data_IF_342755476779
#
_entry.id   IF_342755476779
#
_cell.length_a   1.000
_cell.length_b   1.000
_cell.length_c   1.000
_cell.angle_alpha   90.00
_cell.angle_beta   90.00
_cell.angle_gamma   90.00
#
_symmetry.space_group_name_H-M   'P 1'
#
loop_
_entity.id
_entity.type
_entity.pdbx_description
1 polymer ?
#
# COMPACT_ATOMS: atom_id res chain seq x y z
N UNK A 1 -7.72 -1.38 -9.14
CA UNK A 1 -7.09 -2.03 -8.33
C UNK A 1 -7.84 -3.32 -7.74
N UNK A 2 -9.20 -2.51 -7.64
CA UNK A 2 -10.10 -3.85 -6.88
C UNK A 2 -10.68 -4.98 -7.69
N UNK A 3 -10.07 -4.81 -9.18
CA UNK A 3 -11.12 -5.71 -10.56
C UNK A 3 -9.65 -6.50 -10.79
N UNK A 4 -8.49 -6.41 -9.89
CA UNK A 4 -7.37 -7.14 -10.33
C UNK A 4 -6.78 -8.67 -9.65
N UNK A 5 -6.85 -9.62 -10.13
CA UNK A 5 -6.44 -10.63 -9.10
C UNK A 5 -4.84 -10.55 -8.69
N UNK A 6 -4.45 -9.37 -7.94
CA UNK A 6 -3.42 -9.23 -7.34
C UNK A 6 -3.47 -9.25 -6.08
N UNK A 7 -4.25 -9.76 -5.67
CA UNK A 7 -4.32 -9.78 -3.69
C UNK A 7 -4.00 -11.12 -3.23
N UNK A 8 -3.84 -10.53 -2.17
CA UNK A 8 -3.34 -11.64 -0.88
C UNK A 8 -3.80 -11.58 0.37
N UNK A 9 -3.74 -12.23 1.32
CA UNK A 9 -3.57 -12.65 2.52
C UNK A 9 -2.01 -12.00 3.19
N UNK A 10 -1.77 -11.70 4.42
CA UNK A 10 -0.40 -11.85 4.95
C UNK A 10 -0.78 -11.94 6.38
N UNK A 11 -0.09 -12.58 6.77
CA UNK A 11 0.83 -13.12 8.60
C UNK A 11 1.93 -12.85 8.89
N UNK A 12 2.46 -12.40 9.61
CA UNK A 12 3.78 -12.24 10.06
C UNK A 12 4.68 -11.76 8.76
N UNK A 13 4.07 -10.86 8.02
CA UNK A 13 5.08 -9.94 7.30
C UNK A 13 5.18 -10.72 5.72
N UNK A 14 4.47 -11.56 5.52
CA UNK A 14 4.24 -12.99 4.48
C UNK A 14 3.03 -12.71 3.95
N UNK A 15 3.46 -12.65 2.16
CA UNK A 15 2.09 -12.93 1.77
C UNK A 15 1.55 -14.38 1.83
N UNK A 16 0.50 -14.46 1.91
CA UNK A 16 -0.70 -15.84 1.86
C UNK A 16 -1.43 -15.86 0.91
N UNK A 17 -1.84 -17.39 0.58
CA UNK A 17 -2.48 -17.40 -1.10
C UNK A 17 -4.03 -17.44 -0.83
N UNK A 18 -5.00 -16.29 -0.82
CA UNK A 18 -6.10 -16.08 -0.22
C UNK A 18 -7.37 -17.54 -0.21
N UNK A 19 -7.03 -17.94 -1.53
CA UNK A 19 -7.68 -19.31 -2.12
C UNK A 19 -7.36 -20.53 -0.91
N UNK A 20 -6.25 -20.48 -0.59
CA UNK A 20 -5.70 -22.17 0.07
C UNK A 20 -5.10 -21.97 1.17
N UNK A 21 -4.84 -20.51 1.26
CA UNK A 21 -4.07 -20.47 2.65
C UNK A 21 -2.41 -20.90 3.12
N UNK A 22 -2.12 -20.96 1.74
CA UNK A 22 -0.72 -21.35 1.56
C UNK A 22 0.42 -20.06 1.37
N UNK A 23 1.59 -20.19 1.84
CA UNK A 23 2.55 -19.23 1.37
C UNK A 23 2.08 -19.00 0.12
N UNK A 24 2.14 -17.52 -0.29
CA UNK A 24 2.18 -16.78 -1.30
C UNK A 24 3.70 -16.59 -1.89
N UNK A 25 3.87 -15.92 -3.21
CA UNK A 25 5.00 -15.54 -3.61
C UNK A 25 4.71 -14.00 -4.50
N UNK A 26 5.50 -13.08 -3.85
CA UNK A 26 5.15 -11.52 -4.91
C UNK A 26 5.22 -11.68 -6.36
N UNK A 27 6.86 -12.62 -6.95
CA UNK A 27 6.75 -12.88 -7.56
C UNK A 27 5.88 -14.25 -8.88
N UNK A 28 4.63 -14.48 -8.07
CA UNK A 28 4.32 -16.08 -8.49
C UNK A 28 2.72 -15.67 -8.58
N UNK A 29 1.98 -15.07 -9.84
CA UNK A 29 1.26 -14.44 -9.90
C UNK A 29 -0.25 -15.89 -9.67
N UNK A 30 0.48 -16.81 -9.79
CA UNK A 30 -0.71 -18.07 -9.61
C UNK A 30 -1.01 -18.32 -8.07
N UNK A 31 -0.17 -17.52 -6.91
CA UNK A 31 -0.25 -17.46 -5.51
C UNK A 31 -1.36 -16.50 -4.62
N UNK A 32 -1.72 -15.60 -5.75
CA UNK A 32 -2.96 -14.49 -5.79
C UNK A 32 -4.40 -14.71 -5.94
N UNK A 33 -5.07 -13.97 -5.86
CA UNK A 33 -6.63 -14.11 -5.57
C UNK A 33 -7.31 -12.63 -5.89
N UNK A 34 -8.65 -12.71 -5.49
CA UNK A 34 -9.43 -11.90 -6.24
C UNK A 34 -9.44 -10.71 -4.79
N UNK A 35 -9.81 -9.83 -4.85
CA UNK A 35 -10.09 -8.25 -3.62
C UNK A 35 -11.39 -9.56 -2.61
N UNK A 36 -12.08 -9.79 -3.05
CA UNK A 36 -13.49 -10.69 -2.83
C UNK A 36 -12.71 -12.00 -1.59
N UNK A 37 -11.70 -12.94 -2.57
CA UNK A 37 -11.19 -14.10 -1.94
C UNK A 37 -10.41 -13.62 -0.42
N UNK A 38 -9.66 -12.68 -0.61
CA UNK A 38 -8.75 -11.90 0.17
C UNK A 38 -9.63 -11.60 1.70
N UNK A 39 -10.63 -10.59 1.05
CA UNK A 39 -11.69 -10.35 2.19
C UNK A 39 -12.19 -11.27 2.78
N UNK A 40 -12.89 -12.25 2.45
CA UNK A 40 -13.44 -13.60 2.64
C UNK A 40 -12.60 -14.32 3.86
N UNK A 41 -11.37 -14.44 3.08
CA UNK A 41 -10.61 -15.09 3.81
C UNK A 41 -10.42 -14.68 5.58
N UNK A 42 -9.49 -13.68 5.31
CA UNK A 42 -9.47 -12.04 6.80
C UNK A 42 -8.93 -10.89 6.26
N UNK A 43 -10.27 -10.07 6.40
CA UNK A 43 -10.12 -8.78 5.97
C UNK A 43 -9.81 -7.73 6.81
N UNK A 44 -9.19 -8.39 7.98
CA UNK A 44 -7.63 -7.04 8.43
C UNK A 44 -6.39 -7.41 7.76
N UNK A 45 -6.37 -8.17 7.32
CA UNK A 45 -4.54 -8.67 6.69
C UNK A 45 -5.00 -9.42 5.03
N UNK A 46 -5.17 -7.82 4.24
CA UNK A 46 -5.39 -8.13 2.88
C UNK A 46 -4.12 -6.81 2.39
N UNK A 47 -3.62 -7.22 0.89
CA UNK A 47 -2.26 -6.88 0.61
C UNK A 47 -2.72 -6.89 -1.15
N UNK A 48 -2.47 -5.82 -1.79
CA UNK A 48 -2.17 -6.18 -2.97
C UNK A 48 -0.55 -5.88 -3.67
N UNK A 49 -0.55 -6.74 -4.56
CA UNK A 49 0.89 -7.36 -4.89
C UNK A 49 1.35 -5.80 -5.92
N UNK A 50 1.64 -5.39 -6.30
CA UNK A 50 2.38 -3.87 -7.00
C UNK A 50 2.92 -4.97 -8.19
N UNK A 51 2.12 -3.82 -9.23
CA UNK A 51 3.10 -4.34 -10.30
C UNK A 51 1.76 -3.74 -11.64
N UNK A 52 1.74 -3.90 -12.96
CA UNK A 52 0.93 -3.20 -13.72
C UNK A 52 0.31 -2.09 -13.35
N UNK A 53 1.02 -1.10 -13.61
CA UNK A 53 0.78 0.73 -13.53
C UNK A 53 0.24 0.79 -12.14
N UNK A 54 0.28 0.29 -11.38
CA UNK A 54 0.00 0.42 -9.65
C UNK A 54 1.22 0.48 -8.65
N UNK A 55 1.18 2.06 -8.08
CA UNK A 55 2.20 2.31 -7.05
C UNK A 55 2.14 2.69 -5.65
N UNK A 56 2.72 2.85 -4.76
CA UNK A 56 2.49 3.12 -3.62
C UNK A 56 3.62 4.16 -3.08
N UNK A 57 3.42 5.40 -2.25
CA UNK A 57 4.17 6.24 -1.40
C UNK A 57 3.87 5.38 -0.31
N UNK A 58 4.81 4.77 1.12
CA UNK A 58 5.10 4.65 2.24
C UNK A 58 5.42 5.53 2.85
N UNK A 59 4.79 6.35 3.81
CA UNK A 59 5.51 7.68 4.76
C UNK A 59 5.50 6.95 5.74
N UNK A 60 6.34 6.70 6.55
CA UNK A 60 6.54 5.97 8.06
C UNK A 60 6.79 7.12 9.05
N UNK A 61 6.35 6.51 10.21
CA UNK A 61 6.27 7.56 11.29
C UNK A 61 6.00 9.44 10.99
N UNK A 62 4.62 9.38 10.50
CA UNK A 62 4.38 10.90 9.61
C UNK A 62 3.28 11.37 10.60
N UNK A 63 2.85 10.47 11.48
CA UNK A 63 1.10 10.76 12.41
C UNK A 63 1.84 10.66 13.62
N UNK A 64 0.96 12.01 14.41
CA UNK A 64 0.82 11.96 15.86
C UNK A 64 0.24 11.00 16.62
N UNK A 65 -0.22 11.34 17.81
CA UNK A 65 -0.73 10.45 18.34
C UNK A 65 -2.79 10.87 18.45
N UNK A 66 -3.12 11.73 17.49
CA UNK A 66 -3.97 12.65 17.22
C UNK A 66 -4.56 12.27 16.04
N UNK A 67 -3.40 11.77 15.13
CA UNK A 67 -3.64 11.63 13.75
C UNK A 67 -2.84 12.55 12.70
N UNK A 68 -2.63 13.86 13.31
CA UNK A 68 -1.86 15.25 12.50
C UNK A 68 -0.98 14.50 12.15
N UNK A 69 -0.23 14.77 10.34
CA UNK A 69 0.56 14.82 9.82
C UNK A 69 1.81 15.65 10.33
N UNK A 70 3.23 15.52 10.35
CA UNK A 70 4.75 15.80 10.25
C UNK A 70 4.07 16.92 9.19
N UNK A 71 5.13 18.24 9.45
CA UNK A 71 5.20 19.49 8.48
C UNK A 71 5.32 19.04 7.26
N UNK A 72 6.53 18.02 6.47
CA UNK A 72 7.30 17.57 5.89
C UNK A 72 5.98 16.59 5.02
N UNK A 73 5.21 15.84 5.94
CA UNK A 73 4.34 14.74 5.16
C UNK A 73 2.73 15.35 4.63
N UNK A 74 2.51 16.80 5.63
CA UNK A 74 1.79 17.47 4.67
C UNK A 74 2.03 18.02 3.53
N UNK A 75 3.35 17.94 3.07
CA UNK A 75 3.58 19.20 1.86
C UNK A 75 3.95 18.01 0.91
N UNK A 76 4.21 16.32 1.32
CA UNK A 76 4.04 15.77 0.18
C UNK A 76 2.65 15.39 -0.13
N UNK A 77 1.66 15.59 0.87
CA UNK A 77 0.30 15.41 0.64
C UNK A 77 -0.47 16.41 -0.64
N UNK A 78 -0.01 17.42 -0.13
CA UNK A 78 -0.58 18.79 -1.32
C UNK A 78 0.22 18.39 -2.56
N UNK A 79 1.84 17.92 -2.43
CA UNK A 79 1.78 17.49 -3.85
C UNK A 79 1.13 16.42 -4.74
N UNK A 80 0.49 15.45 -4.11
CA UNK A 80 0.05 14.32 -4.49
C UNK A 80 -1.34 14.71 -4.18
N UNK A 81 -2.11 16.10 -4.30
CA UNK A 81 -3.42 16.80 -4.04
C UNK A 81 -4.10 15.40 -5.27
N UNK A 82 -5.73 15.02 -4.36
CA UNK A 82 -6.78 14.26 -4.87
C UNK A 82 -6.00 12.79 -5.50
N UNK A 83 -4.65 12.29 -4.72
CA UNK A 83 -4.50 10.84 -4.66
C UNK A 83 -5.15 10.71 -3.49
N UNK A 84 -5.58 8.88 -3.65
CA UNK A 84 -6.10 8.25 -2.40
C UNK A 84 -5.09 7.80 -1.17
N UNK A 85 -5.33 8.19 -0.11
CA UNK A 85 -4.27 8.14 0.80
C UNK A 85 -5.06 6.73 2.30
N UNK A 86 -4.54 6.30 2.62
CA UNK A 86 -4.81 5.35 3.78
C UNK A 86 -3.80 5.48 4.97
N UNK A 87 -4.18 5.31 6.04
CA UNK A 87 -3.54 5.29 6.70
C UNK A 87 -3.23 3.40 7.32
N UNK A 88 -1.67 3.59 7.28
CA UNK A 88 -0.73 2.17 7.65
C UNK A 88 -0.77 1.33 8.65
N UNK A 89 -0.48 0.08 8.79
CA UNK A 89 -1.32 -0.74 9.80
C UNK A 89 -0.44 -0.09 11.17
N UNK A 90 0.51 0.75 11.33
CA UNK A 90 0.95 0.58 12.72
C UNK A 90 -0.22 1.65 12.97
N UNK A 91 -1.00 2.80 12.49
CA UNK A 91 -1.85 4.00 13.31
C UNK A 91 -0.70 5.04 13.19
N UNK A 92 0.75 4.95 12.24
CA UNK A 92 1.57 6.30 12.38
C UNK A 92 2.37 6.73 11.09
N UNK A 93 1.82 5.63 10.22
CA UNK A 93 2.48 6.05 8.66
C UNK A 93 1.34 5.99 7.95
N UNK A 94 1.25 6.95 6.34
CA UNK A 94 0.23 6.93 5.56
C UNK A 94 1.09 6.18 4.12
N UNK A 95 -0.18 5.51 3.28
CA UNK A 95 0.37 4.97 2.14
C UNK A 95 -0.51 5.31 1.00
N UNK A 96 0.31 6.71 0.41
CA UNK A 96 -0.31 7.13 -1.12
C UNK A 96 -0.54 6.21 -2.23
N UNK A 97 -1.46 5.90 -2.91
CA UNK A 97 -1.48 5.19 -3.73
C UNK A 97 -2.12 6.01 -5.01
N UNK A 98 -1.43 5.13 -6.00
CA UNK A 98 -1.16 5.90 -7.65
C UNK A 98 -0.67 4.73 -8.44
N UNK A 99 -0.60 5.76 -9.58
CA UNK A 99 -0.41 4.66 -10.41
C UNK A 99 1.60 5.42 -10.83
N UNK A 100 1.76 4.34 -11.85
CA UNK A 100 3.53 4.54 -11.91
C UNK A 100 3.53 3.57 -12.72
N UNK A 101 4.35 3.49 -13.78
CA UNK A 101 5.12 2.11 -14.31
C UNK A 101 6.11 0.99 -13.52
N UNK A 102 6.38 -0.03 -14.01
CA UNK A 102 7.31 -0.87 -13.06
C UNK A 102 8.73 -0.18 -12.99
N UNK A 103 8.97 -0.08 -11.88
CA UNK A 103 10.96 0.71 -11.77
C UNK A 103 10.65 0.13 -10.18
N UNK A 104 11.92 0.48 -10.12
CA UNK A 104 12.75 0.38 -9.05
C UNK A 104 12.49 1.03 -8.09
N UNK A 105 12.41 0.50 -7.12
CA UNK A 105 12.03 1.27 -5.93
C UNK A 105 12.89 2.17 -4.71
N UNK A 106 12.62 2.63 -4.20
CA UNK A 106 13.30 3.92 -3.51
C UNK A 106 13.35 4.06 -2.09
N UNK A 107 14.61 4.38 -0.90
CA UNK A 107 13.85 4.86 0.05
C UNK A 107 14.80 5.71 0.27
N UNK A 108 14.43 7.31 0.51
CA UNK A 108 15.05 8.54 0.77
C UNK A 108 14.30 9.20 1.94
N UNK A 109 14.94 10.21 2.43
CA UNK A 109 14.89 11.12 3.83
C UNK A 109 14.22 12.22 2.43
N UNK A 110 13.04 13.31 3.36
CA UNK A 110 13.05 14.44 2.65
C UNK A 110 12.75 15.36 3.77
N UNK A 111 13.04 16.53 4.07
CA UNK A 111 13.00 16.92 5.33
C UNK A 111 12.47 16.30 6.70
N UNK A 112 13.60 15.28 6.56
CA UNK A 112 13.58 14.33 7.85
C UNK A 112 12.47 13.26 7.81
N UNK A 113 11.61 13.56 6.85
CA UNK A 113 10.52 12.65 6.85
C UNK A 113 11.40 11.09 5.87
N UNK A 114 10.97 10.02 6.32
CA UNK A 114 10.91 8.62 5.78
C UNK A 114 10.53 8.52 4.25
N UNK A 115 10.80 8.18 3.20
CA UNK A 115 9.76 8.32 2.41
C UNK A 115 10.70 7.00 1.48
N UNK A 116 9.40 6.21 1.35
CA UNK A 116 9.61 4.48 0.49
C UNK A 116 8.92 4.84 -0.77
N UNK A 117 8.90 4.67 -2.07
CA UNK A 117 8.46 4.32 -3.39
C UNK A 117 8.44 2.83 -3.73
N UNK A 118 7.48 2.74 -4.14
CA UNK A 118 7.59 0.84 -4.97
C UNK A 118 6.27 0.76 -5.68
N UNK A 119 6.50 0.28 -7.14
CA UNK A 119 6.21 -0.26 -8.09
C UNK A 119 5.96 -1.24 -8.35
N UNK A 120 6.72 -2.22 -7.63
CA UNK A 120 6.50 -3.71 -8.65
C UNK A 120 7.14 -4.66 -7.40
N UNK A 121 7.68 -5.88 -7.40
CA UNK A 121 8.57 -6.98 -6.78
C UNK A 121 7.64 -6.57 -5.01
N UNK A 122 6.76 -6.34 -4.55
CA UNK A 122 6.17 -6.85 -3.39
C UNK A 122 4.65 -6.77 -2.87
N UNK A 123 4.32 -7.00 -2.00
CA UNK A 123 2.89 -6.10 -1.72
C UNK A 123 2.66 -5.49 -0.78
N UNK A 124 1.82 -4.31 -0.66
CA UNK A 124 1.64 -3.42 0.35
C UNK A 124 0.46 -4.04 1.07
N UNK A 125 0.40 -3.75 2.13
CA UNK A 125 -0.82 -3.45 3.30
C UNK A 125 -1.83 -3.06 2.98
N UNK A 126 -2.94 -2.98 2.61
CA UNK A 126 -4.21 -2.13 2.16
C UNK A 126 -5.18 -1.91 2.89
N UNK A 127 -4.94 -1.08 4.26
CA UNK A 127 -5.89 -1.18 5.70
C UNK A 127 -7.70 -1.03 5.49
N UNK A 128 -7.65 -0.43 4.33
CA UNK A 128 -8.94 0.75 4.11
C UNK A 128 -9.21 1.55 4.67
N UNK A 129 -8.32 1.63 5.74
CA UNK A 129 -8.60 3.12 6.76
C UNK A 129 -8.12 4.06 5.91
N UNK A 130 -9.30 4.97 5.45
CA UNK A 130 -9.11 6.12 4.49
C UNK A 130 -8.41 7.58 5.52
N UNK A 131 -7.52 7.67 5.23
CA UNK A 131 -6.85 9.41 5.93
C UNK A 131 -7.45 10.77 4.67
N UNK A 132 -7.13 10.44 3.55
CA UNK A 132 -8.16 11.37 2.26
C UNK A 132 -8.65 10.58 1.16
N UNK A 133 -10.08 11.11 1.09
CA UNK A 133 -10.61 9.92 -0.13
C UNK A 133 -9.87 10.50 -1.75
N UNK A 134 -9.91 9.53 -2.48
CA UNK A 134 -9.30 10.30 -4.26
C UNK A 134 -9.33 8.91 -5.05
N UNK A 135 -8.52 9.40 -6.04
CA UNK A 135 -8.38 8.23 -7.23
C UNK A 135 -6.76 7.68 -7.12
N UNK A 136 -6.30 6.85 -8.23
CA UNK A 136 -4.98 6.50 -8.11
C UNK A 136 -4.89 7.73 -9.83
N UNK A 137 -3.81 8.56 -8.90
CA UNK A 137 -3.11 9.35 -10.06
C UNK A 137 -1.92 9.51 -10.28
N UNK A 138 -0.96 9.50 -10.51
CA UNK A 138 0.37 9.88 -11.22
C UNK A 138 1.04 9.82 -10.13
N UNK A 139 2.35 8.72 -10.11
CA UNK A 139 3.06 9.31 -8.40
C UNK A 139 4.66 9.38 -9.03
#
# INVERSE_FOLDING_TARGET
MLARPRWVNHLAKRPVNPATGAWASVNDPTTWGTHEAARARDSRHTGYVLGEGIGCIDLDHCLDEQGRPTQAATELLDFYAGSYVEVSPSGRGLHIWGTAPPRAGFRRTWKGQAVEFYSTGRYITVTGQVFRPGTLLPL
#
